data_IF_073096114974
#
_entry.id   IF_073096114974
#
_cell.length_a   1.000
_cell.length_b   1.000
_cell.length_c   1.000
_cell.angle_alpha   90.00
_cell.angle_beta   90.00
_cell.angle_gamma   90.00
#
_symmetry.space_group_name_H-M   'P 1'
#
loop_
_entity.id
_entity.type
_entity.pdbx_description
1 polymer ?
#
# COMPACT_ATOMS: atom_id res chain seq x y z
N UNK A 1 -12.17 5.81 -17.25
CA UNK A 1 -12.06 4.93 -18.02
C UNK A 1 -12.54 4.99 -19.79
N UNK A 2 -13.33 5.78 -19.83
CA UNK A 2 -14.42 6.31 -21.15
C UNK A 2 -13.58 7.36 -21.85
N UNK A 3 -12.91 8.21 -21.01
CA UNK A 3 -11.96 9.39 -22.05
C UNK A 3 -11.34 8.96 -22.71
N UNK A 4 -9.97 7.94 -22.01
CA UNK A 4 -8.89 7.56 -22.85
C UNK A 4 -9.35 6.66 -23.58
N UNK A 5 -10.43 5.63 -24.06
CA UNK A 5 -10.88 4.82 -25.22
C UNK A 5 -11.43 6.19 -26.16
N UNK A 6 -12.11 6.59 -25.82
CA UNK A 6 -12.61 7.87 -26.92
C UNK A 6 -11.19 8.45 -27.16
N UNK A 7 -10.50 9.04 -26.40
CA UNK A 7 -9.39 9.64 -27.18
C UNK A 7 -8.47 8.71 -27.94
N UNK A 8 -8.67 7.63 -28.05
CA UNK A 8 -7.67 6.06 -29.04
C UNK A 8 -8.70 6.16 -29.99
N UNK A 9 -9.70 5.75 -29.93
CA UNK A 9 -10.85 5.95 -31.10
C UNK A 9 -10.69 7.37 -31.98
N UNK A 10 -10.80 8.60 -31.22
CA UNK A 10 -10.89 9.45 -32.04
C UNK A 10 -9.38 9.95 -32.52
N UNK A 11 -8.55 9.13 -32.33
CA UNK A 11 -6.73 9.50 -32.36
C UNK A 11 -6.15 10.63 -32.31
N UNK A 12 -7.05 10.75 -30.97
CA UNK A 12 -6.24 12.28 -30.35
C UNK A 12 -5.29 11.86 -29.63
N UNK A 13 -3.98 11.33 -30.00
CA UNK A 13 -2.60 11.12 -29.49
C UNK A 13 -2.12 11.64 -28.51
N UNK A 14 -2.07 13.46 -28.56
CA UNK A 14 -1.37 14.48 -27.79
C UNK A 14 -2.60 13.79 -25.88
N UNK A 15 -4.08 14.00 -26.27
CA UNK A 15 -4.53 13.74 -25.20
C UNK A 15 -4.57 12.65 -24.35
N UNK A 16 -4.52 11.65 -25.25
CA UNK A 16 -3.71 10.21 -24.71
C UNK A 16 -2.45 9.80 -24.12
N UNK A 17 -1.52 10.90 -24.89
CA UNK A 17 -0.14 11.25 -24.13
C UNK A 17 0.02 11.71 -22.70
N UNK A 18 -1.15 12.62 -22.62
CA UNK A 18 -0.81 13.47 -21.22
C UNK A 18 -1.88 12.77 -20.06
N UNK A 19 -3.09 12.03 -20.38
CA UNK A 19 -3.60 11.06 -19.57
C UNK A 19 -2.86 10.05 -19.28
N UNK A 20 -1.96 9.33 -19.98
CA UNK A 20 -0.91 8.41 -19.77
C UNK A 20 0.06 8.66 -18.46
N UNK A 21 0.67 9.98 -18.51
CA UNK A 21 1.47 10.73 -17.80
C UNK A 21 1.04 10.89 -16.81
N UNK A 22 -0.29 11.41 -16.56
CA UNK A 22 -1.56 12.04 -15.21
C UNK A 22 -1.27 10.71 -14.27
N UNK A 23 -1.73 9.38 -15.40
CA UNK A 23 -2.15 8.15 -14.24
C UNK A 23 -0.16 7.43 -14.20
N UNK A 24 0.56 7.87 -14.78
CA UNK A 24 1.75 7.30 -14.10
C UNK A 24 2.15 8.72 -13.35
N UNK A 25 2.08 9.39 -13.01
CA UNK A 25 2.35 10.68 -11.94
C UNK A 25 1.80 10.30 -10.78
N UNK A 26 0.36 9.87 -10.62
CA UNK A 26 -0.51 9.27 -9.42
C UNK A 26 -0.28 8.24 -9.04
N UNK A 27 1.07 7.27 -9.52
CA UNK A 27 1.12 6.48 -8.55
C UNK A 27 2.72 6.30 -8.86
N UNK A 28 3.08 5.49 -7.17
CA UNK A 28 4.90 5.70 -6.83
C UNK A 28 5.25 5.30 -7.47
N UNK A 29 6.24 5.51 -7.99
CA UNK A 29 7.58 4.69 -8.28
C UNK A 29 8.56 3.92 -7.85
N UNK A 30 8.73 4.92 -6.72
CA UNK A 30 9.79 5.21 -6.20
C UNK A 30 9.27 4.36 -4.30
N UNK A 31 10.14 3.63 -3.23
CA UNK A 31 9.82 3.49 -1.62
C UNK A 31 9.46 5.23 -1.63
N UNK A 32 9.79 6.27 -1.54
CA UNK A 32 10.06 7.40 -1.05
C UNK A 32 8.96 7.78 -0.87
N UNK A 33 8.26 7.95 -2.72
CA UNK A 33 6.90 8.27 -3.40
C UNK A 33 5.81 7.71 -2.48
N UNK A 34 5.98 6.30 -2.32
CA UNK A 34 4.86 5.32 -1.41
C UNK A 34 4.77 6.10 -0.03
N UNK A 35 5.60 6.46 0.77
CA UNK A 35 5.95 6.89 2.00
C UNK A 35 5.66 7.91 2.00
N UNK A 36 5.65 8.95 0.96
CA UNK A 36 4.78 10.00 1.06
C UNK A 36 3.37 9.82 0.41
N UNK A 37 2.81 9.12 -0.14
CA UNK A 37 1.69 8.79 -0.49
C UNK A 37 0.59 7.84 0.71
N UNK A 38 1.50 7.00 1.62
CA UNK A 38 0.53 6.68 2.87
C UNK A 38 0.53 7.98 3.68
N UNK A 39 2.00 8.61 3.96
CA UNK A 39 1.78 10.07 4.78
C UNK A 39 0.36 11.07 4.46
N UNK A 40 0.16 10.85 3.08
CA UNK A 40 -0.75 12.22 2.87
C UNK A 40 -1.79 11.14 2.69
N UNK A 41 -2.06 10.06 2.81
CA UNK A 41 -3.56 9.22 3.19
C UNK A 41 -4.06 9.28 4.90
N UNK A 42 -2.39 9.15 5.34
CA UNK A 42 -2.94 9.45 6.79
C UNK A 42 -3.40 10.67 7.27
N UNK A 43 -2.59 11.21 6.76
CA UNK A 43 -3.14 13.24 6.90
C UNK A 43 -4.58 12.95 6.42
N UNK A 44 -4.96 12.83 5.65
CA UNK A 44 -6.32 13.15 4.83
C UNK A 44 -7.34 12.40 6.00
N UNK A 45 -7.21 11.27 6.72
CA UNK A 45 -7.75 11.10 7.72
C UNK A 45 -7.81 11.81 8.88
N UNK A 46 -6.75 11.90 9.31
CA UNK A 46 -7.23 12.89 10.58
C UNK A 46 -7.73 14.12 10.03
N UNK A 47 -7.08 14.48 9.21
CA UNK A 47 -8.47 16.47 9.16
C UNK A 47 -9.53 15.42 9.11
N UNK A 48 -10.24 14.81 8.42
CA UNK A 48 -11.65 14.39 8.41
C UNK A 48 -11.74 13.84 10.00
N UNK A 49 -11.19 13.00 10.74
CA UNK A 49 -11.52 12.77 11.99
C UNK A 49 -11.82 13.86 13.37
N UNK A 50 -10.97 15.25 12.52
CA UNK A 50 -10.39 16.24 13.63
C UNK A 50 -11.92 16.95 13.25
N UNK A 51 -12.54 17.12 12.30
CA UNK A 51 -13.81 17.57 11.70
C UNK A 51 -14.90 16.71 11.81
N UNK A 52 -15.72 16.79 12.84
CA UNK A 52 -16.83 15.62 13.33
C UNK A 52 -17.75 16.01 11.95
N UNK A 53 -18.83 15.90 11.44
CA UNK A 53 -19.67 16.04 10.44
C UNK A 53 -20.53 16.97 10.44
N UNK A 54 -20.19 18.30 10.45
CA UNK A 54 -21.11 19.34 9.83
C UNK A 54 -21.12 19.53 8.34
N UNK A 55 -22.78 18.83 8.50
CA UNK A 55 -22.92 18.56 7.00
C UNK A 55 -23.05 18.18 6.28
N UNK A 56 -23.86 16.72 6.11
CA UNK A 56 -24.43 16.32 4.99
C UNK A 56 -25.05 17.49 3.84
N UNK A 57 -24.25 18.15 3.15
CA UNK A 57 -24.82 19.42 2.21
C UNK A 57 -25.73 18.76 1.19
N UNK A 58 -27.07 18.07 1.76
CA UNK A 58 -27.41 17.94 0.26
C UNK A 58 -28.38 18.93 -0.06
N UNK A 59 -27.12 19.92 -0.64
CA UNK A 59 -27.49 21.31 -1.84
C UNK A 59 -28.10 20.50 -2.98
N UNK A 60 -28.95 20.99 -3.26
CA UNK A 60 -29.62 19.98 -4.54
C UNK A 60 -29.22 21.17 -5.32
N UNK A 61 -28.48 21.97 -5.32
CA UNK A 61 -27.91 23.06 -6.83
C UNK A 61 -26.28 22.33 -6.73
N UNK A 62 -26.30 22.04 -7.80
CA UNK A 62 -24.87 21.32 -8.02
C UNK A 62 -23.88 22.03 -8.26
N UNK A 63 -23.55 22.94 -7.37
CA UNK A 63 -22.37 23.78 -7.23
C UNK A 63 -21.43 24.27 -5.65
N UNK A 64 -21.60 23.65 -5.26
CA UNK A 64 -20.76 23.26 -4.12
C UNK A 64 -19.16 22.35 -4.49
N UNK A 65 -17.83 22.82 -3.75
CA UNK A 65 -16.62 21.96 -4.24
C UNK A 65 -16.95 20.43 -4.19
N UNK A 66 -17.07 19.41 -5.27
CA UNK A 66 -17.03 18.00 -4.70
C UNK A 66 -16.30 17.54 -4.06
N UNK A 67 -16.14 17.95 -2.94
CA UNK A 67 -15.50 17.32 -2.17
C UNK A 67 -16.12 16.02 -1.61
N UNK A 68 -15.33 14.99 -2.04
CA UNK A 68 -15.71 12.99 -2.09
C UNK A 68 -15.63 13.01 -0.61
N UNK A 69 -16.77 12.41 0.04
CA UNK A 69 -17.06 12.03 1.02
C UNK A 69 -15.81 11.10 1.82
N UNK A 70 -15.12 10.15 1.23
CA UNK A 70 -14.44 9.29 1.38
C UNK A 70 -13.01 9.40 0.69
N UNK A 71 -11.96 9.42 1.63
CA UNK A 71 -10.43 9.34 1.44
C UNK A 71 -10.06 8.68 0.04
N UNK A 72 -11.03 7.34 0.09
CA UNK A 72 -10.94 6.16 -1.23
C UNK A 72 -11.20 6.94 -2.67
N UNK A 73 -11.80 7.75 -2.55
CA UNK A 73 -12.16 8.76 -3.90
C UNK A 73 -11.51 9.47 -4.31
N UNK A 74 -10.51 10.08 -3.41
CA UNK A 74 -9.42 11.11 -3.82
C UNK A 74 -8.03 10.29 -4.72
N UNK A 75 -7.97 9.17 -4.59
CA UNK A 75 -6.87 7.97 -4.96
C UNK A 75 -7.40 7.46 -5.77
N UNK A 76 -6.48 7.17 -6.93
CA UNK A 76 -6.78 5.50 -7.93
C UNK A 76 -6.79 4.56 -7.32
N UNK A 77 -8.07 3.71 -7.95
CA UNK A 77 -8.84 2.28 -7.49
C UNK A 77 -8.00 1.57 -8.05
N UNK A 78 -7.28 0.39 -7.39
CA UNK A 78 -5.94 -0.30 -7.58
C UNK A 78 -6.39 -1.30 -8.89
N UNK A 79 -7.21 -2.10 -8.67
CA UNK A 79 -7.99 -3.19 -9.70
C UNK A 79 -8.22 -2.21 -11.50
N UNK A 80 -8.56 -1.21 -11.03
CA UNK A 80 -8.88 -0.14 -12.24
C UNK A 80 -7.75 0.53 -13.01
N UNK A 81 -6.51 0.93 -12.30
CA UNK A 81 -5.33 1.09 -12.34
C UNK A 81 -4.79 -0.01 -13.29
N UNK A 82 -5.13 -1.56 -12.40
CA UNK A 82 -4.01 -2.85 -13.35
C UNK A 82 -4.68 -2.88 -14.51
N UNK A 83 -6.18 -3.10 -14.33
CA UNK A 83 -6.53 -3.61 -15.90
C UNK A 83 -6.22 -2.18 -17.18
N UNK A 84 -6.19 -1.32 -16.86
CA UNK A 84 -5.79 0.18 -17.27
C UNK A 84 -4.16 0.22 -17.87
N UNK A 85 -3.26 -0.24 -16.69
CA UNK A 85 -1.85 -0.46 -17.61
C UNK A 85 -1.96 -1.68 -17.88
N UNK A 86 -2.79 -2.69 -18.08
CA UNK A 86 -2.01 -3.91 -18.83
C UNK A 86 -2.89 -3.54 -20.21
N UNK A 87 -4.14 -2.71 -20.09
CA UNK A 87 -4.79 -2.45 -21.87
C UNK A 87 -3.68 -1.31 -22.44
N UNK A 88 -3.14 -0.55 -21.97
CA UNK A 88 -2.58 0.66 -22.65
C UNK A 88 -0.62 0.52 -22.27
N UNK A 89 -0.35 -0.52 -21.68
CA UNK A 89 1.46 -0.87 -21.56
C UNK A 89 1.91 0.01 -20.73
N UNK A 90 1.63 0.52 -19.30
CA UNK A 90 1.51 1.17 -18.55
C UNK A 90 2.55 0.06 -17.02
N UNK A 91 3.81 -0.17 -17.76
CA UNK A 91 4.27 -1.13 -16.61
C UNK A 91 4.92 -0.81 -15.18
N UNK A 92 5.38 0.59 -15.28
CA UNK A 92 5.33 1.18 -14.35
C UNK A 92 4.84 1.63 -13.15
N UNK A 93 3.32 1.22 -13.40
CA UNK A 93 2.18 1.14 -12.64
C UNK A 93 1.84 0.26 -11.76
N UNK A 94 2.22 -0.41 -12.61
CA UNK A 94 1.98 -2.13 -12.07
C UNK A 94 1.90 -2.45 -10.31
N UNK A 95 3.78 -2.24 -10.20
CA UNK A 95 3.91 -3.11 -8.90
C UNK A 95 3.62 -2.19 -7.81
N UNK A 96 3.31 -0.60 -7.64
CA UNK A 96 2.45 -0.16 -6.96
C UNK A 96 1.14 -0.37 -6.75
N UNK A 97 0.41 -1.01 -8.13
CA UNK A 97 -0.96 -1.41 -7.94
C UNK A 97 -1.12 -2.51 -7.21
N UNK A 98 -0.48 -3.30 -7.56
CA UNK A 98 -0.15 -4.60 -7.52
C UNK A 98 -0.31 -4.94 -5.74
N UNK A 99 0.99 -3.99 -5.69
CA UNK A 99 1.06 -4.01 -3.77
C UNK A 99 -0.22 -3.20 -2.96
N UNK A 100 -0.69 -2.39 -3.68
CA UNK A 100 -1.45 -1.97 -2.77
C UNK A 100 -3.27 -2.42 -2.98
N UNK A 101 -2.97 -3.71 -4.01
CA UNK A 101 -4.19 -4.24 -4.08
C UNK A 101 -4.22 -5.72 -2.95
N UNK A 102 -2.42 -5.90 -2.92
CA UNK A 102 -2.41 -6.99 -2.06
C UNK A 102 -2.77 -6.69 -0.74
N UNK A 103 -2.40 -5.55 0.28
CA UNK A 103 -2.83 -5.03 1.40
C UNK A 103 -4.54 -4.70 1.86
N UNK A 104 -4.94 -4.72 0.59
CA UNK A 104 -6.56 -4.69 0.50
C UNK A 104 -7.02 -5.91 0.93
N UNK A 105 -8.18 -6.09 1.87
CA UNK A 105 -8.79 -7.30 2.47
C UNK A 105 -9.33 -7.34 1.27
N UNK A 106 -9.64 -8.84 0.42
CA UNK A 106 -10.65 -9.43 -0.40
C UNK A 106 -12.00 -9.00 -0.35
N UNK A 107 -12.65 -9.03 0.91
CA UNK A 107 -13.98 -8.43 1.31
C UNK A 107 -14.34 -7.09 1.23
N UNK A 108 -13.02 -6.23 0.96
CA UNK A 108 -13.61 -5.23 1.09
C UNK A 108 -13.95 -4.42 -1.11
N UNK A 109 -14.95 -4.89 -1.58
CA UNK A 109 -15.32 -4.45 -2.96
C UNK A 109 -16.06 -3.20 -2.91
N UNK A 110 -15.56 -2.67 -4.20
CA UNK A 110 -15.53 -1.05 -3.85
C UNK A 110 -17.06 -1.09 -4.21
N UNK A 111 -17.77 -2.09 -5.07
CA UNK A 111 -19.37 -1.90 -5.66
C UNK A 111 -19.97 -2.13 -4.10
N UNK A 112 -20.05 -3.09 -3.31
CA UNK A 112 -20.80 -3.90 -2.46
C UNK A 112 -20.49 -2.50 -1.10
N UNK A 113 -19.67 -1.99 -1.00
CA UNK A 113 -19.51 -0.78 0.12
C UNK A 113 -20.16 0.16 -0.52
N UNK A 114 -20.49 0.80 -1.66
CA UNK A 114 -21.10 1.55 -2.30
C UNK A 114 -22.95 1.87 -2.12
N UNK A 115 -23.02 -0.10 -2.44
CA UNK A 115 -24.65 -0.33 -2.57
C UNK A 115 -25.06 -0.13 -1.28
N UNK A 116 -26.55 0.14 -1.37
CA UNK A 116 -27.09 1.02 -0.34
C UNK A 116 -28.32 -0.37 0.08
N UNK A 117 -27.99 -1.74 -0.03
CA UNK A 117 -28.72 -2.69 -0.12
C UNK A 117 -29.24 -2.96 1.67
N UNK A 118 -28.22 -3.32 2.10
CA UNK A 118 -28.77 -3.75 3.68
C UNK A 118 -27.93 -2.62 4.86
N UNK A 119 -29.13 -2.34 5.44
CA UNK A 119 -28.71 -0.57 6.02
C UNK A 119 -27.52 -1.06 7.38
N UNK A 120 -27.58 -2.59 7.90
CA UNK A 120 -26.59 -2.71 9.13
C UNK A 120 -25.23 -2.95 8.14
N UNK A 121 -25.15 -3.65 7.34
CA UNK A 121 -24.09 -3.73 6.40
C UNK A 121 -23.24 -2.12 6.16
N UNK A 122 -24.62 -1.30 5.40
CA UNK A 122 -24.12 -0.08 5.04
C UNK A 122 -23.13 0.55 6.11
N UNK A 123 -23.62 0.46 7.57
CA UNK A 123 -23.13 1.64 8.79
C UNK A 123 -21.76 0.38 8.51
N UNK A 124 -21.86 -0.14 9.09
CA UNK A 124 -20.26 -1.08 8.89
C UNK A 124 -19.15 -0.34 7.83
N UNK A 125 -19.68 -0.74 6.58
CA UNK A 125 -18.95 0.16 5.34
C UNK A 125 -18.67 1.60 5.60
N UNK A 126 -19.71 2.28 6.26
CA UNK A 126 -19.46 3.87 5.81
C UNK A 126 -18.16 3.82 7.10
N UNK A 127 -18.47 3.22 8.25
CA UNK A 127 -17.53 3.50 9.23
C UNK A 127 -16.23 3.16 8.32
N UNK A 128 -15.66 1.81 8.01
CA UNK A 128 -14.44 1.38 7.09
C UNK A 128 -14.55 1.96 6.33
N UNK A 129 -14.80 3.06 5.50
CA UNK A 129 -14.54 4.29 4.29
C UNK A 129 -14.03 5.59 5.91
N UNK A 130 -14.93 5.87 6.51
CA UNK A 130 -14.53 7.16 7.63
C UNK A 130 -13.37 6.75 7.73
N UNK A 131 -13.12 5.50 8.29
CA UNK A 131 -11.87 5.04 8.72
C UNK A 131 -10.35 5.31 7.89
N UNK A 132 -11.06 5.66 6.53
CA UNK A 132 -9.78 5.56 5.08
C UNK A 132 -9.66 4.24 5.12
N UNK A 133 -10.35 3.30 4.91
CA UNK A 133 -10.13 1.68 4.59
C UNK A 133 -10.49 1.91 2.94
N UNK A 134 -9.42 1.28 2.24
CA UNK A 134 -9.48 1.24 0.53
C UNK A 134 -10.19 0.28 0.16
N UNK A 135 -11.32 0.40 -1.00
CA UNK A 135 -11.63 -0.77 -1.57
C UNK A 135 -10.83 -0.97 -3.13
N UNK A 136 -11.36 -2.12 -3.45
CA UNK A 136 -10.91 -2.29 -4.75
C UNK A 136 -12.29 -3.07 -5.39
N UNK A 137 -12.17 -2.74 -6.84
CA UNK A 137 -13.30 -3.53 -7.78
C UNK A 137 -12.91 -5.00 -8.55
N UNK A 138 -12.67 -5.72 -7.47
CA UNK A 138 -11.98 -6.99 -7.47
C UNK A 138 -12.60 -8.09 -8.77
N UNK A 139 -14.05 -7.76 -8.86
CA UNK A 139 -14.57 -7.99 -10.86
C UNK A 139 -14.03 -7.58 -12.12
N UNK A 140 -12.65 -6.51 -11.73
CA UNK A 140 -11.99 -6.17 -12.86
C UNK A 140 -10.67 -6.84 -13.33
N UNK A 141 -10.12 -7.40 -12.35
CA UNK A 141 -9.28 -8.50 -12.31
C UNK A 141 -9.57 -9.65 -13.17
N UNK A 142 -9.09 -9.71 -14.75
CA UNK A 142 -9.13 -11.13 -15.14
C UNK A 142 -8.14 -12.20 -14.57
N UNK A 143 -8.72 -13.48 -15.53
CA UNK A 143 -7.64 -14.57 -14.50
C UNK A 143 -6.32 -14.14 -14.47
N UNK A 144 -5.25 -13.59 -15.50
CA UNK A 144 -4.48 -13.50 -15.66
C UNK A 144 -3.88 -12.37 -14.25
N UNK A 145 -4.42 -11.59 -14.15
CA UNK A 145 -4.12 -10.49 -12.76
C UNK A 145 -4.12 -11.33 -11.54
N UNK A 146 -5.31 -11.85 -11.59
CA UNK A 146 -5.82 -12.67 -10.34
C UNK A 146 -5.07 -13.54 -9.70
N UNK A 147 -4.18 -14.42 -10.72
CA UNK A 147 -3.10 -15.41 -10.63
C UNK A 147 -1.88 -14.58 -10.34
N UNK A 148 -1.95 -13.36 -10.80
CA UNK A 148 -0.58 -12.79 -10.56
C UNK A 148 -0.62 -12.13 -8.53
N UNK A 149 -1.74 -11.87 -8.39
CA UNK A 149 -2.31 -11.32 -7.18
C UNK A 149 -2.07 -12.38 -6.26
N UNK A 150 -2.87 -13.63 -6.02
CA UNK A 150 -2.26 -14.22 -5.48
C UNK A 150 -0.97 -15.05 -4.99
N UNK A 151 -0.36 -14.79 -5.86
CA UNK A 151 1.13 -15.12 -6.22
C UNK A 151 2.08 -13.97 -5.54
N UNK A 152 1.45 -13.29 -6.04
CA UNK A 152 2.17 -12.12 -4.98
C UNK A 152 2.01 -11.91 -3.49
N UNK A 153 0.51 -12.07 -2.88
CA UNK A 153 -0.09 -11.92 -1.59
C UNK A 153 0.84 -13.35 -1.17
N UNK A 154 0.60 -14.50 -0.97
CA UNK A 154 1.49 -15.60 -0.82
C UNK A 154 3.20 -15.46 -0.53
N UNK A 155 3.63 -14.73 -1.78
CA UNK A 155 5.29 -14.32 -1.10
C UNK A 155 5.80 -13.19 -0.02
N UNK A 156 4.23 -12.18 -0.15
CA UNK A 156 4.38 -10.93 0.47
C UNK A 156 4.09 -11.73 1.91
N UNK A 157 3.60 -12.89 2.42
CA UNK A 157 3.12 -13.48 3.71
C UNK A 157 4.32 -14.07 4.73
N UNK A 158 5.82 -14.54 3.01
CA UNK A 158 6.66 -15.30 3.07
C UNK A 158 7.44 -13.74 4.06
N UNK A 159 7.42 -12.53 3.48
CA UNK A 159 8.60 -11.74 4.03
C UNK A 159 8.23 -11.46 5.63
N UNK A 160 7.27 -11.90 5.96
CA UNK A 160 7.11 -11.79 7.50
C UNK A 160 8.55 -12.77 8.85
N UNK A 161 8.64 -13.56 7.75
CA UNK A 161 9.77 -14.66 8.42
C UNK A 161 11.39 -13.65 8.66
N UNK A 162 11.43 -12.95 7.13
CA UNK A 162 12.57 -11.84 6.70
C UNK A 162 12.41 -11.07 8.30
N UNK A 163 11.35 -10.16 8.18
CA UNK A 163 11.59 -9.55 9.23
C UNK A 163 11.63 -9.76 10.51
N UNK A 164 11.20 -10.94 11.03
CA UNK A 164 11.49 -11.34 11.94
C UNK A 164 12.79 -11.92 12.76
N UNK A 165 13.36 -12.38 11.57
CA UNK A 165 14.55 -12.41 11.38
C UNK A 165 15.44 -11.46 11.70
N UNK A 166 14.87 -9.97 11.12
CA UNK A 166 15.67 -8.76 11.80
C UNK A 166 15.80 -8.62 13.51
N UNK A 167 14.54 -8.87 13.86
CA UNK A 167 14.48 -8.95 15.27
C UNK A 167 15.57 -10.02 16.08
N UNK A 168 15.54 -11.08 15.19
CA UNK A 168 16.30 -12.39 16.05
C UNK A 168 17.53 -13.22 15.61
N UNK A 169 17.88 -12.35 14.30
CA UNK A 169 19.37 -12.50 14.41
C UNK A 169 20.54 -12.60 14.77
N UNK A 170 21.22 -13.30 15.23
CA UNK A 170 21.92 -13.19 16.37
C UNK A 170 23.13 -12.34 15.84
N UNK A 171 23.18 -10.83 16.90
CA UNK A 171 23.73 -9.57 16.06
C UNK A 171 25.19 -9.76 16.45
N UNK A 172 25.17 -10.55 17.78
CA UNK A 172 26.83 -10.74 18.15
C UNK A 172 27.72 -9.60 18.15
N UNK A 173 27.16 -8.29 17.85
CA UNK A 173 28.09 -7.14 17.42
C UNK A 173 29.75 -7.14 18.23
N UNK A 174 30.32 -7.19 17.82
CA UNK A 174 31.44 -7.11 18.79
C UNK A 174 31.19 -5.90 19.51
N UNK A 175 30.48 -4.48 19.02
CA UNK A 175 30.28 -3.40 20.15
C UNK A 175 29.00 -3.24 20.90
N UNK A 176 28.71 -5.21 21.49
CA UNK A 176 27.60 -5.12 22.34
C UNK A 176 27.54 -4.92 23.59
N UNK A 177 27.03 -3.81 24.44
CA UNK A 177 27.28 -4.01 25.75
C UNK A 177 26.79 -4.92 26.34
N UNK A 178 25.74 -5.45 26.26
CA UNK A 178 25.36 -6.86 26.90
C UNK A 178 24.32 -7.27 26.55
N UNK A 179 25.06 -8.32 26.04
CA UNK A 179 24.27 -9.48 24.66
C UNK A 179 22.57 -9.62 25.14
N UNK A 180 22.69 -10.35 26.66
CA UNK A 180 21.63 -11.15 27.01
C UNK A 180 20.99 -9.67 27.43
N UNK A 181 20.58 -9.18 27.71
CA UNK A 181 20.03 -7.95 28.21
C UNK A 181 19.38 -7.27 26.40
N UNK A 182 20.22 -7.33 25.63
CA UNK A 182 19.65 -6.50 24.48
C UNK A 182 18.96 -7.97 23.35
N UNK A 183 19.26 -9.35 23.98
CA UNK A 183 18.04 -10.04 23.70
C UNK A 183 17.15 -10.83 24.17
N UNK A 184 17.13 -9.97 25.28
CA UNK A 184 16.00 -10.44 25.79
C UNK A 184 14.79 -8.90 25.03
N UNK A 185 15.27 -7.52 25.19
CA UNK A 185 14.63 -6.50 24.74
C UNK A 185 13.97 -7.46 23.04
N UNK A 186 14.79 -7.36 22.43
CA UNK A 186 14.36 -7.95 20.96
C UNK A 186 13.10 -9.26 21.28
N UNK A 187 13.79 -10.08 21.87
CA UNK A 187 12.32 -10.89 22.70
C UNK A 187 11.59 -10.52 22.81
N UNK A 188 11.23 -9.37 23.78
CA UNK A 188 10.03 -8.20 23.70
C UNK A 188 9.27 -7.72 22.46
N UNK A 189 10.03 -6.68 22.15
CA UNK A 189 10.16 -6.28 20.65
C UNK A 189 9.08 -7.38 19.59
N UNK A 190 9.84 -8.88 19.40
CA UNK A 190 9.45 -9.39 17.92
C UNK A 190 7.80 -10.43 19.14
N UNK A 191 8.14 -10.25 20.24
CA UNK A 191 6.69 -10.91 20.60
C UNK A 191 5.47 -9.59 20.84
N UNK A 192 5.95 -8.26 20.59
CA UNK A 192 4.87 -7.64 20.92
C UNK A 192 4.55 -7.06 19.43
N UNK A 193 5.74 -7.10 18.50
CA UNK A 193 5.11 -7.03 16.84
C UNK A 193 4.22 -8.22 16.66
N UNK A 194 3.97 -9.68 17.04
CA UNK A 194 3.45 -10.79 16.93
C UNK A 194 2.12 -10.77 16.95
N UNK A 195 1.96 -10.25 18.13
CA UNK A 195 0.87 -10.79 19.22
C UNK A 195 -0.09 -9.33 19.09
N UNK A 196 0.40 -7.95 19.03
CA UNK A 196 -0.51 -6.51 19.44
C UNK A 196 0.04 -5.92 18.13
N UNK A 197 1.22 -6.07 17.39
CA UNK A 197 1.51 -5.38 16.00
C UNK A 197 1.06 -5.99 14.54
N UNK A 198 1.99 -5.35 13.72
CA UNK A 198 1.67 -5.25 12.20
C UNK A 198 1.84 -6.74 11.90
N UNK A 199 2.48 -7.56 12.69
CA UNK A 199 3.35 -8.90 12.51
C UNK A 199 1.56 -10.18 12.53
N UNK A 200 0.54 -9.69 13.56
CA UNK A 200 -0.85 -10.15 13.50
C UNK A 200 -2.05 -9.97 12.51
N UNK A 201 -1.81 -8.79 12.07
CA UNK A 201 -3.04 -8.13 11.05
C UNK A 201 -2.86 -8.97 9.79
N UNK A 202 -4.04 -9.17 9.35
CA UNK A 202 -4.50 -9.91 7.90
C UNK A 202 -5.24 -8.75 7.31
N UNK A 203 -4.75 -8.88 5.86
CA UNK A 203 -3.82 -8.69 4.94
C UNK A 203 -2.26 -8.41 5.79
N UNK A 204 -1.22 -8.88 5.76
CA UNK A 204 0.44 -8.52 6.24
C UNK A 204 0.59 -7.52 5.37
N UNK A 205 1.17 -6.28 5.17
CA UNK A 205 1.76 -5.60 4.80
C UNK A 205 3.11 -5.26 5.38
N UNK A 206 4.16 -5.39 4.84
CA UNK A 206 5.33 -5.77 5.21
C UNK A 206 6.13 -4.18 4.81
N UNK A 207 5.68 -3.43 4.41
CA UNK A 207 6.03 -2.25 4.45
C UNK A 207 5.94 -1.73 5.42
N UNK A 208 4.37 -1.44 5.87
CA UNK A 208 3.81 -1.15 6.95
C UNK A 208 4.86 -1.20 8.26
N UNK A 209 4.82 -3.09 8.47
CA UNK A 209 5.44 -3.52 9.57
C UNK A 209 7.11 -3.24 9.56
N UNK A 210 7.64 -2.52 8.17
CA UNK A 210 9.14 -2.70 8.99
C UNK A 210 9.27 -1.03 8.96
N UNK A 211 7.84 -0.34 8.85
CA UNK A 211 8.23 1.39 9.40
C UNK A 211 7.72 1.37 10.75
N UNK A 212 7.17 0.70 11.16
CA UNK A 212 6.17 0.03 12.33
C UNK A 212 7.46 -0.10 13.26
N UNK A 213 8.23 -1.46 13.28
CA UNK A 213 9.35 -1.29 13.84
C UNK A 213 10.55 -0.27 14.02
N UNK A 214 10.98 -0.17 12.76
CA UNK A 214 12.10 1.36 12.65
C UNK A 214 11.44 2.40 13.69
N UNK A 215 10.34 2.98 13.90
CA UNK A 215 9.85 3.56 14.37
C UNK A 215 9.87 3.31 16.27
N UNK A 216 9.06 1.72 16.69
CA UNK A 216 9.46 1.70 17.75
C UNK A 216 10.40 0.67 18.47
N UNK A 217 11.59 0.67 17.58
CA UNK A 217 12.65 0.12 18.07
C UNK A 217 13.42 0.77 19.53
N UNK A 218 13.94 2.08 18.72
CA UNK A 218 14.00 3.24 20.23
C UNK A 218 13.67 3.37 21.35
N UNK A 219 12.26 2.40 21.45
CA UNK A 219 11.53 2.84 22.86
C UNK A 219 12.06 1.30 23.48
N UNK A 220 12.43 0.15 23.45
CA UNK A 220 13.21 -0.44 23.58
C UNK A 220 14.87 -0.52 24.18
N UNK A 221 14.75 -1.20 25.18
CA UNK A 221 16.22 -0.55 25.87
C UNK A 221 17.63 -1.37 25.48
N UNK A 222 17.24 -1.32 24.65
CA UNK A 222 18.73 -1.69 23.48
C UNK A 222 19.84 -0.73 23.48
N UNK A 223 21.21 -1.54 23.80
CA UNK A 223 22.50 -0.71 23.26
C UNK A 223 22.29 -0.07 21.88
N UNK A 224 23.00 1.29 21.74
CA UNK A 224 22.84 1.95 20.32
C UNK A 224 23.34 1.13 19.47
N UNK A 225 24.22 -0.33 19.56
CA UNK A 225 24.94 -0.92 18.55
C UNK A 225 24.44 -1.54 18.27
N UNK A 226 23.29 -2.06 18.73
CA UNK A 226 22.42 -3.41 18.47
C UNK A 226 20.49 -2.57 17.93
N UNK A 227 20.61 -1.13 18.62
CA UNK A 227 19.50 -0.47 17.90
C UNK A 227 19.62 -0.11 16.34
N UNK A 228 21.15 0.34 16.28
CA UNK A 228 21.40 1.09 14.40
C UNK A 228 21.24 -0.55 14.06
N UNK A 229 22.30 -1.52 14.18
CA UNK A 229 22.27 -2.52 13.57
C UNK A 229 20.62 -2.86 12.90
N UNK A 230 19.62 -3.14 14.19
CA UNK A 230 18.53 -3.83 13.77
C UNK A 230 17.61 -2.90 12.61
N UNK A 231 18.06 -1.42 13.01
CA UNK A 231 17.55 -0.32 12.23
C UNK A 231 17.99 -0.11 10.39
N UNK A 232 19.11 -0.84 10.80
CA UNK A 232 19.57 -0.79 9.09
C UNK A 232 19.31 -2.11 8.47
N UNK A 233 18.90 -2.72 9.24
CA UNK A 233 19.01 -4.03 8.32
C UNK A 233 17.11 -4.04 7.81
N UNK A 234 16.23 -3.51 8.56
CA UNK A 234 15.08 -3.41 8.51
C UNK A 234 14.64 -2.11 7.11
N UNK A 235 15.66 -1.11 7.02
CA UNK A 235 15.52 -0.49 6.11
C UNK A 235 15.82 -1.02 5.16
N UNK A 236 17.16 -1.62 5.17
CA UNK A 236 17.42 -2.54 4.19
C UNK A 236 16.37 -3.92 3.35
N UNK A 237 16.06 -4.42 4.35
CA UNK A 237 14.70 -5.49 3.97
C UNK A 237 13.71 -4.44 3.40
N UNK A 238 13.31 -3.56 4.29
CA UNK A 238 11.75 -2.90 3.09
C UNK A 238 12.28 -1.83 1.98
N UNK A 239 13.44 -1.57 1.48
CA UNK A 239 13.99 -1.69 0.15
C UNK A 239 13.76 -2.71 -0.98
N UNK A 240 14.79 -3.72 -0.12
CA UNK A 240 14.63 -5.39 -1.08
C UNK A 240 12.78 -5.79 -1.13
N UNK A 241 11.73 -6.17 -0.09
CA UNK A 241 10.69 -5.73 -0.44
C UNK A 241 9.79 -4.95 -1.20
N UNK A 242 10.37 -3.52 -1.83
CA UNK A 242 9.79 -3.00 -2.90
C UNK A 242 10.46 -3.11 -4.29
N UNK A 243 11.45 -3.43 -4.13
CA UNK A 243 12.75 -4.08 -5.27
C UNK A 243 11.86 -5.53 -5.44
N UNK A 244 11.74 -6.25 -5.48
CA UNK A 244 11.34 -7.26 -5.35
C UNK A 244 10.10 -7.56 -5.92
N UNK A 245 8.69 -6.23 -5.24
CA UNK A 245 7.55 -6.63 -6.07
C UNK A 245 7.25 -6.47 -7.77
N UNK A 246 7.88 -6.46 -8.87
CA UNK A 246 8.08 -6.53 -10.12
C UNK A 246 8.07 -8.40 -10.03
N UNK A 247 8.85 -8.84 -9.44
CA UNK A 247 9.03 -10.31 -9.59
C UNK A 247 8.26 -10.90 -8.57
N UNK A 248 7.99 -10.60 -7.58
CA UNK A 248 6.61 -11.50 -6.68
C UNK A 248 5.44 -11.10 -7.61
N UNK A 249 4.75 -10.53 -8.25
CA UNK A 249 3.99 -10.66 -9.05
C UNK A 249 4.25 -11.11 -10.72
N UNK A 250 4.94 -11.65 -10.52
CA UNK A 250 5.83 -11.75 -12.09
C UNK A 250 5.21 -10.60 -13.39
N UNK A 251 5.42 -9.56 -12.90
CA UNK A 251 5.26 -8.30 -13.92
C UNK A 251 6.10 -8.28 -14.70
N UNK A 252 5.72 -7.55 -15.91
CA UNK A 252 6.50 -7.78 -17.55
C UNK A 252 7.20 -6.37 -17.13
N UNK A 253 8.55 -6.66 -16.85
CA UNK A 253 9.63 -5.69 -16.49
C UNK A 253 9.39 -5.15 -17.95
N UNK A 254 8.82 -3.48 -17.84
CA UNK A 254 9.16 -2.78 -18.94
C UNK A 254 10.42 -2.59 -19.75
N UNK A 255 9.58 -2.06 -20.82
CA UNK A 255 11.32 -1.97 -22.08
C UNK A 255 12.07 -1.56 -21.38
N UNK A 256 13.55 -2.29 -20.69
CA UNK A 256 14.83 -1.19 -20.81
C UNK A 256 14.87 -0.78 -21.27
N UNK A 257 15.47 0.16 -21.21
CA UNK A 257 16.10 1.29 -22.42
C UNK A 257 17.40 0.75 -22.56
N UNK A 258 17.17 -0.44 -23.78
CA UNK A 258 17.76 -1.16 -24.83
C UNK A 258 17.90 -0.29 -26.19
N UNK A 259 18.33 1.07 -26.20
CA UNK A 259 19.39 1.95 -27.22
C UNK A 259 19.76 3.49 -26.60
N UNK A 260 21.30 3.41 -26.15
CA UNK A 260 21.62 4.49 -26.58
C UNK A 260 22.84 3.58 -26.79
N UNK A 261 23.44 3.92 -27.87
CA UNK A 261 24.75 3.70 -28.94
C UNK A 261 25.67 2.34 -28.81
#
# INVERSE_FOLDING_TARGET
MGVLRLATKYGMDPLRKIIMQCIQSDWPQTLQEWDYLQASIAHARELKHAAPSMIMDQTSDGTGPCRSPYVDDSYPEPASAIRLAVEFGLAGVLPAAFYQLAIIDPSADWDEFRDAGDAAAAWEHQCALANGGRTARWTLLDRANLMRFLRGRTKLDEWLSDIEDCLTSYLGTAECVDVYHCERERGNCRRQFLLEGPGRTRPFDPLQATRHLVNVIPNYQLCGACARHIRSELLRVRQEIWDEIPTMFNLPMGPSSSSAS
#
